data_IF_975729913100
#
_entry.id   IF_975729913100
#
_cell.length_a   1.000
_cell.length_b   1.000
_cell.length_c   1.000
_cell.angle_alpha   90.00
_cell.angle_beta   90.00
_cell.angle_gamma   90.00
#
_symmetry.space_group_name_H-M   'P 1'
#
loop_
_entity.id
_entity.type
_entity.pdbx_description
1 polymer ?
#
# COMPACT_ATOMS: atom_id res chain seq x y z
N UNK A 1 12.06 -14.69 -7.40
CA UNK A 1 11.79 -13.63 -7.73
C UNK A 1 10.30 -13.87 -8.05
N UNK A 2 9.66 -13.72 -6.90
CA UNK A 2 7.97 -13.57 -7.33
C UNK A 2 7.66 -12.88 -8.72
N UNK A 3 7.09 -12.90 -9.37
CA UNK A 3 6.63 -12.13 -10.40
C UNK A 3 5.47 -10.80 -10.49
N UNK A 4 5.19 -11.12 -9.02
CA UNK A 4 4.29 -9.75 -8.82
C UNK A 4 5.38 -8.58 -8.22
N UNK A 5 6.44 -8.92 -7.35
CA UNK A 5 6.94 -8.39 -6.54
C UNK A 5 7.82 -7.73 -7.66
N UNK A 6 8.14 -7.63 -8.79
CA UNK A 6 9.19 -7.28 -9.75
C UNK A 6 8.00 -6.30 -10.87
N UNK A 7 7.13 -6.66 -10.87
CA UNK A 7 6.08 -6.12 -11.28
C UNK A 7 5.46 -4.99 -10.62
N UNK A 8 5.48 -4.84 -9.11
CA UNK A 8 4.76 -3.98 -8.59
C UNK A 8 6.34 -3.06 -8.10
N UNK A 9 7.34 -3.35 -7.65
CA UNK A 9 8.76 -2.79 -8.20
C UNK A 9 8.75 -1.64 -9.02
N UNK A 10 8.32 -2.13 -10.58
CA UNK A 10 8.27 -1.35 -11.86
C UNK A 10 7.10 -0.54 -11.95
N UNK A 11 5.75 -0.78 -11.77
CA UNK A 11 5.10 0.11 -11.95
C UNK A 11 3.78 0.54 -11.17
N UNK A 12 4.29 -0.04 -9.92
CA UNK A 12 3.29 0.84 -8.80
C UNK A 12 3.63 2.28 -8.42
N UNK A 13 5.14 2.47 -8.08
CA UNK A 13 4.93 3.41 -7.64
C UNK A 13 4.75 4.93 -9.14
N UNK A 14 5.22 4.18 -10.31
CA UNK A 14 4.52 5.26 -11.75
C UNK A 14 2.89 5.58 -11.64
N UNK A 15 2.38 4.23 -11.23
CA UNK A 15 1.05 4.49 -11.55
C UNK A 15 0.04 5.34 -10.29
N UNK A 16 1.27 5.51 -9.00
CA UNK A 16 0.77 5.56 -8.02
C UNK A 16 0.62 7.63 -8.08
N UNK A 17 1.71 7.47 -8.92
CA UNK A 17 2.51 9.19 -8.89
C UNK A 17 1.45 9.62 -10.05
N UNK A 18 0.61 8.92 -10.97
CA UNK A 18 -0.15 9.35 -11.61
C UNK A 18 -1.36 9.56 -10.89
N UNK A 19 -2.03 8.93 -10.24
CA UNK A 19 -3.09 9.11 -9.19
C UNK A 19 -3.07 10.62 -8.63
N UNK A 20 -1.85 10.51 -7.71
CA UNK A 20 -1.45 11.57 -7.40
C UNK A 20 -1.82 12.87 -7.90
N UNK A 21 -1.25 12.73 -8.81
CA UNK A 21 -1.39 14.22 -9.61
C UNK A 21 -2.84 14.13 -10.25
N UNK A 22 -3.48 13.63 -10.51
CA UNK A 22 -4.78 13.23 -11.03
C UNK A 22 -5.32 14.22 -10.23
N UNK A 23 -5.42 13.63 -8.20
CA UNK A 23 -6.66 13.97 -7.61
C UNK A 23 -5.62 14.87 -6.73
N UNK A 24 -4.69 15.70 -6.89
CA UNK A 24 -4.07 16.40 -6.44
C UNK A 24 -3.46 16.16 -4.46
N UNK A 25 -3.77 15.04 -4.29
CA UNK A 25 -3.29 14.51 -3.09
C UNK A 25 -2.59 13.03 -2.54
N UNK A 26 -1.93 12.74 -2.02
CA UNK A 26 -1.45 11.33 -1.73
C UNK A 26 -2.15 10.81 -0.49
N UNK A 27 -3.03 9.72 -0.70
CA UNK A 27 -3.86 9.29 0.09
C UNK A 27 -3.41 7.46 0.28
N UNK A 28 -2.76 7.41 1.77
CA UNK A 28 -2.36 6.01 1.79
C UNK A 28 -3.17 4.60 1.66
N UNK A 29 -2.11 3.63 0.66
CA UNK A 29 -2.79 2.98 0.00
C UNK A 29 -2.25 1.69 -0.21
N UNK A 30 -2.67 0.65 -0.05
CA UNK A 30 -2.46 -1.02 -0.45
C UNK A 30 -2.30 -1.68 -1.93
N UNK A 31 -1.62 -2.17 -2.55
CA UNK A 31 -1.60 -2.98 -3.26
C UNK A 31 -0.82 -3.70 -3.19
N UNK A 32 -1.70 -4.62 -4.48
CA UNK A 32 -1.32 -6.21 -4.55
C UNK A 32 -1.73 -6.97 -5.94
N UNK A 33 -1.21 -7.99 -6.72
CA UNK A 33 -1.61 -8.36 -7.85
C UNK A 33 -2.47 -9.89 -7.67
N UNK A 34 -2.82 -9.91 -8.50
CA UNK A 34 -2.98 -11.71 -9.22
C UNK A 34 -2.75 -11.46 -10.60
N UNK A 35 -2.82 -12.51 -10.98
CA UNK A 35 -1.85 -13.06 -12.46
C UNK A 35 -2.57 -12.00 -13.60
N UNK A 36 -4.02 -11.36 -13.73
CA UNK A 36 -4.53 -10.54 -15.01
C UNK A 36 -4.38 -8.86 -14.42
N UNK A 37 -4.16 -8.80 -12.62
CA UNK A 37 -4.44 -7.12 -12.55
C UNK A 37 -3.96 -6.92 -11.37
N UNK A 38 -3.39 -5.07 -11.07
CA UNK A 38 -3.03 -4.59 -10.16
C UNK A 38 -4.50 -4.05 -9.40
N UNK A 39 -4.71 -4.37 -7.98
CA UNK A 39 -5.45 -3.82 -7.17
C UNK A 39 -4.81 -2.58 -5.96
N UNK A 40 -6.05 -1.29 -6.11
CA UNK A 40 -5.14 -0.41 -5.10
C UNK A 40 -6.36 -0.05 -4.30
N UNK A 41 -6.27 -0.71 -2.82
CA UNK A 41 -7.09 -0.16 -2.07
C UNK A 41 -6.66 1.07 -1.15
N UNK A 42 -8.07 2.30 -1.65
CA UNK A 42 -6.76 3.25 -0.57
C UNK A 42 -7.94 3.31 1.15
N UNK A 43 -6.85 3.40 1.86
CA UNK A 43 -7.22 2.66 2.83
C UNK A 43 -8.19 3.99 4.01
N UNK A 44 -8.18 4.77 3.18
CA UNK A 44 -9.28 6.37 3.63
C UNK A 44 -10.53 5.94 3.27
N UNK A 45 -11.13 4.74 3.08
CA UNK A 45 -12.24 4.31 2.81
C UNK A 45 -12.83 3.56 4.15
N UNK A 46 -11.64 3.22 4.68
CA UNK A 46 -12.04 1.98 6.11
C UNK A 46 -12.81 2.73 6.84
N UNK A 47 -12.71 3.96 7.32
CA UNK A 47 -13.59 5.11 8.00
C UNK A 47 -15.75 4.60 7.55
N UNK A 48 -15.95 4.43 6.44
CA UNK A 48 -16.99 4.07 6.13
C UNK A 48 -17.67 2.77 6.49
N UNK A 49 -16.74 1.67 6.28
CA UNK A 49 -17.22 0.32 6.52
C UNK A 49 -16.67 -0.30 8.10
N UNK A 50 -15.91 0.37 8.80
CA UNK A 50 -14.93 0.36 10.29
C UNK A 50 -15.76 1.56 11.41
N UNK A 51 -17.07 1.68 11.32
CA UNK A 51 -17.50 2.47 12.19
C UNK A 51 -16.86 3.69 12.56
N UNK A 52 -16.62 4.54 11.15
CA UNK A 52 -16.23 5.81 11.52
C UNK A 52 -14.34 5.93 11.62
N UNK A 53 -14.07 4.75 11.78
CA UNK A 53 -12.79 4.12 12.34
C UNK A 53 -12.02 4.58 11.27
N UNK A 54 -10.33 4.56 10.70
CA UNK A 54 -9.50 4.44 10.13
C UNK A 54 -9.14 2.75 10.14
N UNK A 55 -8.17 2.36 9.28
CA UNK A 55 -7.22 1.29 9.57
C UNK A 55 -6.36 1.37 10.83
N UNK A 56 -6.14 0.98 11.76
CA UNK A 56 -4.69 1.14 13.06
C UNK A 56 -4.16 0.27 12.02
N UNK A 57 -2.73 0.26 12.93
CA UNK A 57 -1.29 -0.33 12.74
C UNK A 57 -2.07 -2.59 12.60
N UNK A 58 -1.93 -2.38 13.07
CA UNK A 58 -2.55 -3.92 13.71
C UNK A 58 -3.66 -4.70 12.91
N UNK A 59 -4.48 -3.46 12.81
CA UNK A 59 -5.58 -4.09 11.42
C UNK A 59 -5.07 -4.30 9.96
N UNK A 60 -4.12 -3.17 9.38
CA UNK A 60 -3.61 -3.24 8.76
C UNK A 60 -2.82 -4.51 7.98
N UNK A 61 -2.17 -4.90 9.36
CA UNK A 61 -1.41 -6.29 9.51
C UNK A 61 -2.30 -7.54 9.16
N UNK A 62 -3.15 -7.69 10.06
CA UNK A 62 -4.14 -8.21 10.14
C UNK A 62 -5.20 -8.80 8.77
N UNK A 63 -4.94 -7.90 8.25
CA UNK A 63 -5.99 -7.46 7.12
C UNK A 63 -4.82 -8.11 5.70
N UNK A 64 -3.51 -7.32 5.47
CA UNK A 64 -3.19 -7.71 4.63
C UNK A 64 -2.43 -9.19 4.80
N UNK A 65 -2.27 -9.95 5.90
CA UNK A 65 -2.03 -11.60 6.11
C UNK A 65 -2.92 -12.30 5.45
N UNK A 66 -4.26 -11.90 6.11
CA UNK A 66 -6.00 -12.85 5.64
C UNK A 66 -5.98 -12.66 4.07
N UNK A 67 -5.85 -10.92 3.96
CA UNK A 67 -6.31 -11.34 1.87
C UNK A 67 -4.64 -11.81 1.31
N UNK A 68 -3.21 -11.98 1.96
CA UNK A 68 -2.17 -13.01 1.53
C UNK A 68 -2.27 -14.79 1.46
N UNK A 69 -3.26 -14.64 2.67
CA UNK A 69 -3.88 -16.16 2.38
C UNK A 69 -5.27 -17.04 1.53
N UNK A 70 -5.87 -15.80 1.67
CA UNK A 70 -7.47 -15.87 1.38
C UNK A 70 -7.11 -15.85 -0.30
N UNK A 71 -6.34 -14.98 -1.26
CA UNK A 71 -6.14 -14.66 -2.68
C UNK A 71 -4.61 -14.85 -2.88
N UNK A 72 -4.67 -15.48 -2.34
CA UNK A 72 -2.66 -16.18 -2.59
C UNK A 72 -1.95 -15.57 -3.13
N UNK A 73 -1.90 -14.26 -2.97
CA UNK A 73 -0.85 -13.30 -2.78
C UNK A 73 0.35 -13.60 -2.63
N UNK A 74 1.69 -13.00 -3.55
CA UNK A 74 2.84 -13.10 -2.96
C UNK A 74 3.66 -12.11 -3.33
N UNK A 75 2.70 -11.07 -2.85
CA UNK A 75 3.48 -9.81 -2.87
C UNK A 75 2.05 -8.60 -2.39
N UNK A 76 3.02 -7.67 -1.69
CA UNK A 76 2.33 -6.55 -1.53
C UNK A 76 3.12 -5.65 -1.59
N UNK A 77 2.23 -4.06 -2.23
CA UNK A 77 3.20 -2.69 -1.81
C UNK A 77 1.74 -1.81 -0.79
N UNK A 78 2.65 -0.84 -0.84
CA UNK A 78 2.49 0.05 0.38
C UNK A 78 3.06 1.42 -0.36
N UNK A 79 2.21 2.67 0.04
CA UNK A 79 2.24 3.74 -0.33
C UNK A 79 1.66 4.49 0.62
N UNK A 80 2.39 5.78 1.34
CA UNK A 80 1.91 6.89 2.25
C UNK A 80 2.96 7.76 2.43
N UNK A 81 1.55 9.13 2.45
CA UNK A 81 3.02 10.73 2.36
C UNK A 81 3.63 10.39 3.80
N UNK A 82 4.84 11.07 4.05
CA UNK A 82 5.46 11.21 5.33
C UNK A 82 6.32 12.74 4.82
N UNK A 83 6.85 13.15 6.42
CA UNK A 83 7.58 14.40 6.67
C UNK A 83 8.60 14.29 7.54
N UNK A 84 9.99 14.96 6.78
CA UNK A 84 10.89 14.40 7.86
C UNK A 84 10.96 15.69 8.36
N UNK A 85 12.08 15.64 9.26
CA UNK A 85 11.94 16.95 10.42
C UNK A 85 12.23 18.23 9.61
N UNK A 86 13.07 17.99 8.67
CA UNK A 86 13.46 19.36 7.67
C UNK A 86 12.28 19.62 7.12
N UNK A 87 10.78 19.39 7.41
CA UNK A 87 9.98 19.17 6.40
C UNK A 87 9.49 19.19 5.62
N UNK A 88 10.86 18.17 4.48
CA UNK A 88 10.80 17.41 3.40
C UNK A 88 9.63 16.75 3.32
N UNK A 89 8.52 16.89 2.39
CA UNK A 89 7.41 15.58 1.96
C UNK A 89 7.84 14.90 1.25
N UNK A 90 7.74 13.56 1.01
CA UNK A 90 7.82 12.75 0.28
C UNK A 90 6.76 11.45 0.35
N UNK A 91 6.45 10.82 -0.65
CA UNK A 91 5.60 9.74 -0.90
C UNK A 91 6.63 8.26 -0.60
N UNK A 92 6.64 7.76 0.33
CA UNK A 92 7.15 6.26 0.45
C UNK A 92 6.51 5.33 -0.20
N UNK A 93 7.36 4.49 -0.69
CA UNK A 93 6.78 3.22 -1.00
C UNK A 93 7.02 2.01 -0.84
N UNK A 94 6.92 1.22 -0.24
CA UNK A 94 7.40 -0.28 0.07
C UNK A 94 6.43 -1.66 -0.15
N UNK A 95 7.53 -2.25 -0.74
CA UNK A 95 6.92 -3.81 -1.17
C UNK A 95 7.47 -4.67 -0.34
N UNK A 96 7.10 -6.31 0.09
CA UNK A 96 7.11 -7.08 0.63
C UNK A 96 6.66 -8.28 -0.25
N UNK A 97 7.44 -9.25 -0.48
CA UNK A 97 7.10 -10.40 -1.18
C UNK A 97 6.90 -11.52 0.17
N UNK A 98 6.09 -12.90 0.14
CA UNK A 98 6.18 -14.05 0.41
C UNK A 98 7.81 -14.73 0.86
N UNK A 99 8.37 -14.67 -0.05
CA UNK A 99 9.87 -15.15 0.20
C UNK A 99 10.84 -13.88 0.83
N UNK A 100 10.48 -12.77 1.74
CA UNK A 100 10.94 -11.88 2.36
C UNK A 100 11.77 -10.80 1.79
N UNK A 101 11.57 -10.84 0.23
CA UNK A 101 12.24 -9.66 -0.33
C UNK A 101 11.60 -8.32 -0.28
N UNK A 102 12.34 -7.43 -0.40
CA UNK A 102 12.01 -6.01 0.67
C UNK A 102 12.58 -5.24 -0.59
N UNK A 103 11.52 -4.11 -1.07
CA UNK A 103 12.23 -3.23 -1.65
C UNK A 103 11.20 -1.56 -1.32
N UNK A 104 12.49 -0.63 -1.05
CA UNK A 104 11.59 0.75 -0.85
C UNK A 104 11.90 1.87 -1.72
N UNK A 105 11.50 2.72 -1.94
CA UNK A 105 11.31 3.99 -2.75
C UNK A 105 10.46 5.41 -1.45
N UNK A 106 11.47 6.36 -2.21
CA UNK A 106 10.89 7.54 -1.79
C UNK A 106 10.96 8.78 -2.95
N UNK A 107 10.19 9.47 -3.01
CA UNK A 107 9.93 10.41 -4.24
C UNK A 107 9.35 11.73 -3.20
N UNK A 108 10.31 12.71 -3.98
CA UNK A 108 9.65 13.98 -3.15
C UNK A 108 8.55 14.55 -3.92
N UNK A 109 7.45 15.49 -2.60
CA UNK A 109 6.23 16.27 -3.39
C UNK A 109 5.78 17.37 -3.40
N UNK A 110 5.86 18.23 -4.45
CA UNK A 110 4.93 19.36 -3.70
C UNK A 110 4.21 19.88 -3.45
N UNK A 111 3.29 20.79 -2.75
CA UNK A 111 2.31 21.22 -2.53
C UNK A 111 1.90 22.58 -2.63
N UNK A 112 0.99 23.32 -3.37
CA UNK A 112 0.61 24.83 -2.87
C UNK A 112 0.18 24.68 -1.69
N UNK A 113 -0.25 25.60 -1.26
CA UNK A 113 -0.84 26.53 0.00
C UNK A 113 -1.76 26.37 0.91
N UNK A 114 -2.79 25.97 -0.02
CA UNK A 114 -3.83 24.97 -0.09
C UNK A 114 -3.83 23.14 0.36
N UNK A 115 -2.37 22.84 0.42
CA UNK A 115 -1.83 21.55 0.44
C UNK A 115 -2.52 20.64 -0.34
N UNK A 116 -2.41 21.26 -1.90
CA UNK A 116 -2.65 19.99 -2.97
C UNK A 116 -1.63 19.74 -3.82
N UNK A 117 -1.22 18.81 -4.10
CA UNK A 117 -0.20 17.98 -4.41
C UNK A 117 -0.14 18.90 -6.14
N UNK A 118 0.94 19.60 -6.30
CA UNK A 118 1.30 20.42 -7.79
C UNK A 118 2.30 19.42 -8.19
N UNK A 119 3.22 18.83 -7.87
CA UNK A 119 4.26 17.86 -8.06
C UNK A 119 4.50 16.69 -7.52
N UNK A 120 4.79 15.64 -8.64
CA UNK A 120 5.85 14.18 -7.96
C UNK A 120 7.33 14.56 -8.38
N UNK A 121 8.21 14.27 -8.23
CA UNK A 121 9.38 14.74 -9.01
C UNK A 121 9.76 13.09 -9.04
N UNK A 122 10.39 12.65 -10.41
CA UNK A 122 10.78 11.19 -10.98
C UNK A 122 11.82 10.71 -10.45
N UNK A 123 12.52 11.49 -10.30
CA UNK A 123 14.20 11.74 -10.18
C UNK A 123 13.94 11.43 -8.23
N UNK A 124 14.16 9.98 -8.05
CA UNK A 124 14.57 9.36 -6.66
C UNK A 124 16.28 9.06 -6.64
N UNK A 125 16.18 9.21 -5.31
CA UNK A 125 18.04 8.97 -4.63
C UNK A 125 17.86 7.99 -3.74
N UNK A 126 17.15 7.99 -2.88
CA UNK A 126 16.41 6.88 -1.75
C UNK A 126 16.04 5.81 -1.69
N UNK A 127 16.37 4.44 -2.49
CA UNK A 127 15.63 3.47 -2.42
C UNK A 127 16.51 2.60 -1.30
N UNK A 128 15.95 1.27 -1.04
CA UNK A 128 16.92 0.36 -0.07
C UNK A 128 15.71 -1.19 -0.71
N UNK A 129 16.70 -2.01 -0.67
CA UNK A 129 16.35 -3.34 -1.22
C UNK A 129 16.38 -4.40 0.52
N UNK A 130 16.70 -3.56 1.47
CA UNK A 130 16.72 -4.27 2.97
C UNK A 130 15.99 -3.54 3.71
N UNK A 131 15.54 -2.19 3.57
CA UNK A 131 14.90 -1.53 4.98
C UNK A 131 13.42 -1.03 4.20
N UNK A 132 12.11 -1.34 4.66
CA UNK A 132 11.15 -0.39 4.13
C UNK A 132 11.25 0.65 5.27
N UNK A 133 10.34 1.90 4.40
CA UNK A 133 10.50 3.21 5.61
C UNK A 133 9.00 3.28 6.27
N UNK A 134 8.38 2.53 6.11
CA UNK A 134 7.45 1.92 7.03
C UNK A 134 7.46 0.29 7.93
N UNK A 135 8.09 0.37 8.95
CA UNK A 135 8.46 -0.61 9.74
C UNK A 135 7.32 -1.77 9.91
N UNK A 136 6.17 -1.18 9.85
CA UNK A 136 4.87 -2.27 9.57
C UNK A 136 5.06 -3.25 8.60
N UNK A 137 5.68 -2.94 7.42
CA UNK A 137 5.36 -3.68 6.26
C UNK A 137 6.83 -5.30 6.59
N UNK A 138 7.51 -4.78 7.50
CA UNK A 138 8.72 -6.53 8.32
C UNK A 138 7.46 -7.30 8.31
N UNK A 139 6.03 -7.00 9.51
CA UNK A 139 5.55 -8.16 9.99
C UNK A 139 4.39 -8.37 8.91
N UNK A 140 4.02 -8.05 7.14
CA UNK A 140 3.53 -8.70 6.32
C UNK A 140 3.53 -10.15 6.29
N UNK A 141 2.95 -10.84 5.40
CA UNK A 141 3.18 -12.35 5.81
C UNK A 141 3.94 -13.09 7.47
N UNK A 142 4.20 -12.65 7.92
CA UNK A 142 3.96 -13.09 9.37
C UNK A 142 2.81 -14.15 9.28
N UNK A 143 3.08 -15.57 9.92
CA UNK A 143 2.07 -16.10 10.22
C UNK A 143 1.25 -15.83 11.47
N UNK A 144 -0.25 -15.68 10.97
CA UNK A 144 -0.74 -15.13 12.32
C UNK A 144 -2.13 -16.40 12.66
N UNK A 145 -1.93 -17.39 13.31
CA UNK A 145 -3.36 -17.85 13.53
C UNK A 145 -4.39 -17.21 14.14
N UNK A 146 -5.20 -16.82 13.29
CA UNK A 146 -6.60 -15.52 13.91
C UNK A 146 -7.51 -16.50 15.07
N UNK A 147 -7.68 -15.92 16.09
CA UNK A 147 -9.37 -15.90 16.23
C UNK A 147 -10.61 -15.82 15.66
N UNK A 148 -11.28 -16.86 15.96
CA UNK A 148 -12.99 -17.07 14.82
C UNK A 148 -13.24 -15.81 15.09
N UNK A 149 -13.37 -15.09 16.26
CA UNK A 149 -14.13 -13.98 16.12
C UNK A 149 -13.30 -12.50 15.11
N UNK A 150 -11.84 -12.72 14.69
CA UNK A 150 -11.16 -11.61 14.64
C UNK A 150 -11.21 -12.38 12.68
N UNK A 151 -11.21 -13.85 12.70
CA UNK A 151 -11.25 -13.97 11.17
C UNK A 151 -12.68 -13.63 10.39
N UNK A 152 -13.76 -13.54 11.68
CA UNK A 152 -15.03 -13.23 10.62
C UNK A 152 -14.93 -11.60 10.50
N UNK A 153 -14.46 -11.03 11.50
CA UNK A 153 -14.58 -9.85 11.49
C UNK A 153 -14.04 -9.34 10.23
N UNK A 154 -12.59 -9.98 9.92
CA UNK A 154 -11.60 -9.71 8.56
C UNK A 154 -12.41 -10.36 7.45
N UNK A 155 -13.11 -11.33 7.38
CA UNK A 155 -14.23 -11.65 5.80
C UNK A 155 -15.04 -10.61 6.03
N UNK A 156 -15.69 -10.02 6.95
CA UNK A 156 -17.20 -9.01 6.85
C UNK A 156 -16.38 -7.75 6.05
N UNK A 157 -14.76 -7.43 6.85
CA UNK A 157 -14.12 -6.26 6.07
C UNK A 157 -13.74 -6.49 4.99
N UNK A 158 -13.45 -7.62 4.58
CA UNK A 158 -12.71 -8.01 3.37
C UNK A 158 -14.07 -7.53 1.98
N UNK A 159 -15.59 -8.04 2.46
CA UNK A 159 -16.62 -7.86 1.46
C UNK A 159 -17.29 -6.78 1.36
N UNK A 160 -16.74 -5.63 2.27
CA UNK A 160 -16.63 -4.55 2.28
C UNK A 160 -16.25 -3.49 1.62
N UNK A 161 -14.98 -3.87 1.77
CA UNK A 161 -13.84 -3.13 0.89
C UNK A 161 -13.53 -3.25 -0.21
N UNK A 162 -14.41 -4.98 -1.19
CA UNK A 162 -13.91 -5.45 -2.06
C UNK A 162 -14.51 -4.37 -3.66
N UNK A 163 -15.64 -3.74 -3.09
CA UNK A 163 -16.22 -3.04 -4.35
C UNK A 163 -15.56 -1.77 -4.28
N UNK A 164 -14.84 -1.50 -3.59
CA UNK A 164 -14.15 -0.48 -3.79
C UNK A 164 -12.63 -0.20 -3.82
N UNK A 165 -12.24 -1.59 -4.30
CA UNK A 165 -10.84 -1.76 -5.11
C UNK A 165 -11.05 -1.16 -6.62
N UNK A 166 -9.78 -0.55 -6.96
CA UNK A 166 -9.43 0.04 -8.38
C UNK A 166 -8.17 -1.32 -8.71
N UNK A 167 -9.18 -1.58 -9.79
CA UNK A 167 -8.21 -2.55 -10.93
C UNK A 167 -7.26 -1.77 -11.79
N UNK A 168 -6.19 -2.33 -12.29
CA UNK A 168 -5.16 -2.03 -12.80
C UNK A 168 -5.07 -3.53 -13.96
N UNK A 169 -5.55 -3.25 -15.32
CA UNK A 169 -4.95 -4.24 -15.51
C UNK A 169 -3.40 -4.31 -15.86
N UNK A 170 -2.96 -5.69 -16.23
CA UNK A 170 -1.58 -5.88 -16.10
C UNK A 170 -1.19 -5.96 -18.08
N UNK A 171 -0.21 -5.22 -18.15
CA UNK A 171 0.04 -5.38 -19.79
C UNK A 171 1.02 -6.33 -20.08
#
# INVERSE_FOLDING_TARGET
MASDFNYLKDHFPKNFNQTVMEHQAVNKVLTFCNKDAQFLLFTGMFHEVNGGKGITDDLEVYFVNYLADQLKLTAFGRAAAYVLEDQTKFIGYDIKSTDNEIWSQQNIFEANEEGRVTKVIEKFSNTSDTNPICPLVSRYFEKIDFPEDTLEFLKNLHAQVTPSLIEIKRA
#
